data_IF_888170401201
#
_entry.id   IF_888170401201
#
_cell.length_a   1.000
_cell.length_b   1.000
_cell.length_c   1.000
_cell.angle_alpha   90.00
_cell.angle_beta   90.00
_cell.angle_gamma   90.00
#
_symmetry.space_group_name_H-M   'P 1'
#
loop_
_entity.id
_entity.type
_entity.pdbx_description
1 polymer ?
#
# COMPACT_ATOMS: atom_id res chain seq x y z
N UNK A 1 -22.83 -73.51 -8.01
CA UNK A 1 -22.47 -72.80 -6.41
C UNK A 1 -21.36 -72.14 -6.24
N UNK A 2 -21.72 -70.44 -5.83
CA UNK A 2 -21.20 -69.23 -7.17
C UNK A 2 -20.17 -69.24 -6.21
N UNK A 3 -19.17 -68.66 -7.24
CA UNK A 3 -17.91 -67.76 -6.89
C UNK A 3 -18.34 -66.19 -6.60
N UNK A 4 -17.67 -65.89 -5.85
CA UNK A 4 -18.06 -64.48 -4.83
C UNK A 4 -17.31 -63.66 -6.09
N UNK A 5 -18.30 -62.40 -6.44
CA UNK A 5 -17.14 -60.96 -6.93
C UNK A 5 -16.66 -60.85 -6.30
N UNK A 6 -15.07 -60.01 -6.49
CA UNK A 6 -13.93 -59.13 -5.84
C UNK A 6 -14.96 -57.76 -5.72
N UNK A 7 -14.69 -57.17 -4.40
CA UNK A 7 -14.72 -55.88 -4.37
C UNK A 7 -13.92 -55.03 -5.07
N UNK A 8 -14.25 -54.28 -6.04
CA UNK A 8 -14.09 -53.11 -6.76
C UNK A 8 -14.43 -52.07 -5.38
N UNK A 9 -13.73 -51.48 -4.45
CA UNK A 9 -14.26 -50.49 -3.37
C UNK A 9 -13.55 -49.01 -4.36
N UNK A 10 -14.02 -48.76 -5.33
CA UNK A 10 -13.98 -47.83 -5.85
C UNK A 10 -13.42 -46.33 -4.68
N UNK A 11 -12.26 -45.92 -4.84
CA UNK A 11 -11.86 -44.48 -4.57
C UNK A 11 -12.42 -43.16 -5.01
N UNK A 12 -13.64 -42.91 -4.42
CA UNK A 12 -14.05 -42.04 -4.62
C UNK A 12 -13.18 -40.64 -3.91
N UNK A 13 -12.40 -40.16 -4.52
CA UNK A 13 -11.59 -39.17 -4.11
C UNK A 13 -12.19 -37.93 -3.79
N UNK A 14 -13.08 -37.58 -2.45
CA UNK A 14 -13.55 -36.61 -2.09
C UNK A 14 -12.84 -35.27 -2.56
N UNK A 15 -12.70 -34.58 -3.64
CA UNK A 15 -11.86 -33.56 -3.89
C UNK A 15 -13.05 -32.35 -3.78
N UNK A 16 -14.30 -32.15 -3.34
CA UNK A 16 -15.02 -31.09 -3.00
C UNK A 16 -14.90 -30.59 -1.89
N UNK A 17 -14.32 -31.16 -0.32
CA UNK A 17 -14.17 -30.66 0.78
C UNK A 17 -12.70 -30.14 0.91
N UNK A 18 -11.96 -30.62 -0.22
CA UNK A 18 -10.62 -29.90 -0.24
C UNK A 18 -10.48 -28.46 -0.39
N UNK A 19 -11.05 -27.94 -1.52
CA UNK A 19 -10.91 -26.97 -2.26
C UNK A 19 -11.39 -25.78 -1.36
N UNK A 20 -12.18 -25.12 -0.44
CA UNK A 20 -12.58 -24.26 0.58
C UNK A 20 -11.47 -23.84 1.80
N UNK A 21 -10.79 -24.84 1.98
CA UNK A 21 -9.15 -24.69 3.07
C UNK A 21 -7.84 -24.71 2.29
N UNK A 22 -7.92 -24.97 0.88
CA UNK A 22 -6.62 -24.70 0.13
C UNK A 22 -6.94 -23.40 -0.30
N UNK A 23 -8.40 -22.90 -0.40
CA UNK A 23 -8.16 -21.04 -1.19
C UNK A 23 -8.08 -20.31 0.05
N UNK A 24 -8.58 -20.75 1.70
CA UNK A 24 -9.01 -20.24 2.74
C UNK A 24 -7.36 -19.78 3.05
N UNK A 25 -6.48 -20.75 2.47
CA UNK A 25 -4.81 -21.23 2.88
C UNK A 25 -4.00 -19.94 1.86
N UNK A 26 -4.55 -20.06 0.71
CA UNK A 26 -3.90 -19.25 -0.53
C UNK A 26 -4.29 -17.36 -0.14
N UNK A 27 -5.52 -17.12 0.51
CA UNK A 27 -5.73 -15.83 0.76
C UNK A 27 -5.28 -15.36 2.29
N UNK A 28 -5.06 -16.29 3.16
CA UNK A 28 -4.33 -16.17 4.28
C UNK A 28 -2.67 -15.76 4.02
N UNK A 29 -2.21 -16.76 3.14
CA UNK A 29 -0.74 -16.41 2.83
C UNK A 29 -0.61 -15.39 1.65
N UNK A 30 -1.52 -15.04 0.90
CA UNK A 30 -1.53 -13.37 0.48
C UNK A 30 -1.75 -12.40 1.38
N UNK A 31 -2.49 -12.66 2.25
CA UNK A 31 -2.75 -11.12 3.42
C UNK A 31 -1.49 -10.89 3.60
N UNK A 32 -0.67 -12.07 4.16
CA UNK A 32 0.47 -12.05 5.27
C UNK A 32 1.62 -11.60 4.02
N UNK A 33 1.77 -12.02 2.78
CA UNK A 33 2.61 -11.42 2.09
C UNK A 33 2.55 -10.03 1.48
N UNK A 34 1.42 -9.33 1.58
CA UNK A 34 0.94 -7.98 1.58
C UNK A 34 1.43 -7.10 2.61
N UNK A 35 1.34 -7.60 4.15
CA UNK A 35 1.61 -7.17 5.37
C UNK A 35 3.05 -6.86 5.02
N UNK A 36 3.88 -7.97 4.68
CA UNK A 36 5.17 -8.01 5.05
C UNK A 36 6.06 -7.07 3.61
N UNK A 37 5.11 -6.69 2.72
CA UNK A 37 5.10 -5.87 1.93
C UNK A 37 5.50 -4.38 2.32
N UNK A 38 4.29 -4.50 3.19
CA UNK A 38 3.80 -3.14 3.56
C UNK A 38 5.16 -2.69 4.92
N UNK A 39 5.49 -3.74 5.52
CA UNK A 39 6.52 -3.72 6.62
C UNK A 39 7.70 -3.06 5.66
N UNK A 40 8.09 -3.57 4.34
CA UNK A 40 9.17 -3.15 3.84
C UNK A 40 9.27 -1.85 3.20
N UNK A 41 8.10 -0.93 3.12
CA UNK A 41 8.10 -0.18 2.26
C UNK A 41 8.07 1.14 3.44
N UNK A 42 8.05 1.11 4.45
CA UNK A 42 7.57 1.57 5.82
C UNK A 42 8.99 1.84 6.36
N UNK A 43 9.49 3.41 6.34
CA UNK A 43 10.39 3.60 6.99
C UNK A 43 10.78 3.21 8.53
N UNK A 44 12.24 2.86 9.08
CA UNK A 44 12.30 2.16 9.91
C UNK A 44 12.33 3.27 11.33
N UNK A 45 12.62 4.09 10.87
CA UNK A 45 11.98 5.65 12.03
C UNK A 45 10.70 5.37 12.66
N UNK A 46 9.28 4.98 11.43
CA UNK A 46 8.23 4.78 12.42
C UNK A 46 8.65 3.36 13.32
N UNK A 47 9.29 2.74 13.46
CA UNK A 47 9.61 1.62 13.68
C UNK A 47 10.58 1.82 15.38
N UNK A 48 10.57 2.88 15.73
CA UNK A 48 11.64 3.96 16.29
C UNK A 48 11.34 3.19 18.00
N UNK A 49 10.21 3.50 18.12
CA UNK A 49 9.59 3.11 19.73
C UNK A 49 9.40 1.33 19.91
N UNK A 50 9.12 0.89 19.01
CA UNK A 50 9.15 -0.94 18.86
C UNK A 50 10.73 -1.34 18.96
N UNK A 51 11.54 -0.47 18.23
CA UNK A 51 13.09 -1.26 18.43
C UNK A 51 13.79 -0.69 20.13
N UNK A 52 13.26 0.53 20.52
CA UNK A 52 14.08 1.04 21.80
C UNK A 52 13.50 0.08 22.62
N UNK A 53 11.83 -0.31 22.69
CA UNK A 53 11.23 -1.31 23.57
C UNK A 53 12.25 -2.54 23.53
N UNK A 54 12.95 -3.24 22.63
CA UNK A 54 13.51 -4.40 22.82
C UNK A 54 15.11 -4.24 22.94
N UNK A 55 15.67 -2.80 22.43
CA UNK A 55 16.67 -2.70 23.17
C UNK A 55 16.98 -2.60 25.22
N UNK A 56 15.75 -1.80 24.95
CA UNK A 56 15.91 -1.96 26.54
C UNK A 56 16.12 -3.26 27.63
N UNK A 57 15.80 -4.27 26.80
CA UNK A 57 15.71 -5.65 27.04
C UNK A 57 14.06 -5.71 28.97
N UNK A 58 13.20 -4.62 28.69
CA UNK A 58 11.85 -5.18 29.76
C UNK A 58 11.67 -5.88 29.20
N UNK A 59 11.90 -7.25 29.48
CA UNK A 59 11.53 -8.32 29.55
C UNK A 59 10.59 -8.13 31.15
N UNK A 60 8.92 -7.22 30.47
CA UNK A 60 7.99 -7.66 32.04
C UNK A 60 7.50 -9.30 32.02
N UNK A 61 8.30 -9.90 32.76
CA UNK A 61 7.23 -11.01 32.67
C UNK A 61 6.28 -10.23 34.22
N UNK A 62 5.42 -11.04 34.16
CA UNK A 62 4.11 -9.96 34.62
C UNK A 62 3.90 -9.89 36.32
N UNK A 63 3.28 -9.79 36.81
CA UNK A 63 2.75 -9.53 38.02
C UNK A 63 1.51 -7.96 37.96
N UNK A 64 0.19 -8.00 37.78
CA UNK A 64 -0.66 -7.30 38.67
C UNK A 64 -0.99 -6.01 39.09
N UNK A 65 -2.09 -5.52 39.56
CA UNK A 65 -2.51 -3.87 38.21
C UNK A 65 -2.34 -2.70 39.40
N UNK A 66 -2.88 -1.40 38.79
CA UNK A 66 -2.89 -0.66 39.35
C UNK A 66 -2.06 0.66 38.85
N UNK A 67 -1.96 1.21 38.24
CA UNK A 67 -1.85 2.81 38.35
C UNK A 67 -2.29 3.52 37.01
N UNK A 68 -3.52 4.35 36.91
CA UNK A 68 -3.62 4.92 35.46
C UNK A 68 -2.57 5.73 34.66
N UNK A 69 -2.25 5.55 33.54
CA UNK A 69 -1.98 6.82 32.96
C UNK A 69 -1.59 6.18 31.22
N UNK A 70 -1.67 6.25 30.12
CA UNK A 70 -1.12 6.35 28.30
C UNK A 70 -1.49 5.10 28.08
N UNK A 71 -2.06 5.05 26.90
CA UNK A 71 -2.15 3.56 26.29
C UNK A 71 -0.74 3.57 25.70
N UNK A 72 0.06 2.99 26.51
CA UNK A 72 1.32 2.42 26.14
C UNK A 72 1.41 1.17 25.25
N UNK A 73 1.49 0.99 23.49
CA UNK A 73 1.54 -0.62 22.95
C UNK A 73 1.91 -1.52 23.89
N UNK A 74 1.57 -2.51 24.45
CA UNK A 74 2.47 -3.65 25.22
C UNK A 74 3.08 -3.63 24.18
N UNK A 75 4.50 -4.75 24.56
CA UNK A 75 5.13 -5.32 23.68
C UNK A 75 4.92 -6.36 22.73
N UNK A 76 4.93 -6.86 21.41
CA UNK A 76 4.39 -7.82 21.23
C UNK A 76 5.04 -8.13 19.77
N UNK A 77 6.14 -8.24 19.45
CA UNK A 77 7.16 -8.47 18.80
C UNK A 77 6.92 -10.15 18.20
N UNK A 78 6.96 -10.43 17.26
CA UNK A 78 6.87 -11.53 16.56
C UNK A 78 8.35 -12.53 17.14
N UNK A 79 8.17 -13.68 17.08
CA UNK A 79 9.30 -14.86 17.69
C UNK A 79 10.44 -14.03 16.59
N UNK A 80 10.47 -13.75 15.48
CA UNK A 80 11.67 -13.09 14.89
C UNK A 80 12.34 -11.79 14.98
N UNK A 81 11.56 -11.13 16.16
CA UNK A 81 11.85 -9.81 16.62
C UNK A 81 11.69 -8.79 15.72
N UNK A 82 10.84 -9.34 14.96
CA UNK A 82 9.86 -7.79 14.06
C UNK A 82 8.74 -7.75 14.28
N UNK A 83 7.73 -6.50 13.96
CA UNK A 83 6.96 -5.62 14.22
C UNK A 83 5.47 -6.79 14.32
N UNK A 84 5.14 -6.68 15.46
CA UNK A 84 3.05 -7.12 14.96
C UNK A 84 2.76 -6.74 13.63
N UNK A 85 1.70 -7.36 12.87
CA UNK A 85 0.85 -7.38 12.02
C UNK A 85 0.08 -6.36 12.50
N UNK A 86 -0.49 -5.98 13.72
CA UNK A 86 -1.00 -4.74 14.34
C UNK A 86 0.02 -3.33 14.39
N UNK A 87 1.17 -3.63 14.61
CA UNK A 87 1.67 -2.53 14.87
C UNK A 87 2.24 -1.84 13.22
N UNK A 88 2.22 -3.18 12.00
CA UNK A 88 2.86 -2.69 10.63
C UNK A 88 1.66 -1.93 10.52
N UNK A 89 0.20 -2.57 10.43
CA UNK A 89 -1.07 -1.84 9.99
C UNK A 89 -1.02 -0.31 10.70
N UNK A 90 -0.65 -0.47 12.10
CA UNK A 90 -1.13 1.08 12.36
C UNK A 90 0.12 2.31 11.69
N UNK A 91 1.55 1.39 12.01
CA UNK A 91 2.09 2.36 11.32
C UNK A 91 2.35 2.78 9.82
N UNK A 92 1.61 2.06 9.01
CA UNK A 92 1.48 1.66 7.53
C UNK A 92 0.07 3.15 7.50
N UNK A 93 -0.39 3.23 8.32
CA UNK A 93 -1.70 4.36 8.08
C UNK A 93 -1.01 5.64 8.79
N UNK A 94 0.28 6.14 9.30
CA UNK A 94 0.58 7.04 10.02
C UNK A 94 1.51 7.66 8.98
N UNK A 95 2.38 6.12 8.17
CA UNK A 95 3.23 6.93 7.22
C UNK A 95 2.70 7.34 5.81
N UNK A 96 0.89 6.62 5.48
CA UNK A 96 0.28 7.08 4.49
C UNK A 96 0.30 8.89 5.26
N UNK A 97 -0.89 8.93 5.91
CA UNK A 97 -0.87 10.53 6.54
C UNK A 97 0.40 11.21 6.60
N UNK A 98 1.74 10.11 7.09
CA UNK A 98 2.91 11.56 6.68
C UNK A 98 2.85 11.66 5.51
N UNK A 99 2.91 10.71 4.16
CA UNK A 99 3.62 11.30 2.85
C UNK A 99 2.31 12.60 2.15
N UNK A 100 0.84 11.94 2.72
CA UNK A 100 -0.17 12.89 2.17
C UNK A 100 0.57 14.28 2.79
N UNK A 101 0.68 14.89 3.80
CA UNK A 101 1.24 15.87 4.42
C UNK A 101 2.21 16.36 4.15
N UNK A 102 2.84 16.13 3.46
CA UNK A 102 4.45 16.05 2.59
C UNK A 102 3.84 15.99 1.20
N UNK A 103 3.18 15.87 0.34
CA UNK A 103 2.34 15.74 -0.71
C UNK A 103 2.35 17.08 -0.45
N UNK A 104 1.30 18.17 0.66
CA UNK A 104 0.35 18.89 0.59
C UNK A 104 1.52 20.02 1.04
N UNK A 105 2.54 19.84 1.37
CA UNK A 105 3.83 20.81 1.77
C UNK A 105 4.50 21.11 0.78
N UNK A 106 4.72 19.95 -0.17
CA UNK A 106 5.35 20.72 -1.16
C UNK A 106 4.76 20.97 -2.28
N UNK A 107 3.51 20.84 -2.59
CA UNK A 107 2.24 21.87 -3.44
C UNK A 107 2.68 22.95 -3.01
N UNK A 108 2.17 23.46 -1.95
CA UNK A 108 2.31 24.68 -1.06
C UNK A 108 3.64 25.22 -1.55
N UNK A 109 4.50 24.94 -1.66
CA UNK A 109 5.48 25.68 -1.99
C UNK A 109 6.11 26.01 -3.62
N UNK A 110 5.40 24.48 -4.46
CA UNK A 110 5.14 24.67 -5.50
C UNK A 110 4.62 25.84 -6.23
N UNK A 111 3.32 26.10 -5.70
CA UNK A 111 2.30 27.19 -5.92
C UNK A 111 3.46 28.29 -5.65
N UNK A 112 3.74 28.79 -4.72
CA UNK A 112 4.31 30.13 -4.65
C UNK A 112 5.48 30.20 -5.51
N UNK A 113 6.20 28.74 -5.73
CA UNK A 113 7.11 29.37 -6.81
C UNK A 113 6.58 29.47 -8.00
N UNK A 114 6.25 29.00 -8.57
CA UNK A 114 4.99 29.32 -9.86
C UNK A 114 4.70 30.46 -10.00
N UNK A 115 3.96 30.88 -8.80
CA UNK A 115 3.63 32.54 -8.15
C UNK A 115 4.91 33.48 -8.58
N UNK A 116 5.67 33.33 -8.13
CA UNK A 116 7.26 34.35 -8.52
C UNK A 116 7.93 34.36 -9.32
N UNK A 117 7.54 32.89 -10.12
CA UNK A 117 8.53 32.93 -11.40
C UNK A 117 7.33 33.78 -12.58
N UNK A 118 5.89 33.64 -12.18
CA UNK A 118 4.91 34.43 -12.93
C UNK A 118 5.39 36.08 -12.81
N UNK A 119 4.97 36.63 -11.42
CA UNK A 119 5.33 38.06 -11.20
C UNK A 119 6.56 38.67 -12.38
N UNK A 120 8.00 37.58 -11.91
CA UNK A 120 9.02 38.45 -12.49
C UNK A 120 9.03 38.00 -14.14
N UNK A 121 8.31 36.93 -14.70
CA UNK A 121 7.87 36.88 -15.86
C UNK A 121 7.47 38.41 -17.21
N UNK A 122 6.61 38.54 -15.95
CA UNK A 122 5.43 39.53 -16.39
C UNK A 122 6.62 41.12 -16.01
N UNK A 123 7.46 41.23 -14.80
CA UNK A 123 8.75 42.45 -14.50
C UNK A 123 9.10 42.45 -15.58
N UNK A 124 9.90 41.06 -16.47
CA UNK A 124 10.72 41.48 -17.12
C UNK A 124 10.66 41.26 -18.84
N UNK A 125 8.98 41.55 -18.74
CA UNK A 125 8.15 41.48 -20.16
C UNK A 125 8.70 40.07 -21.03
N UNK A 126 8.77 38.57 -20.65
CA UNK A 126 9.42 37.34 -21.30
C UNK A 126 8.28 36.33 -21.15
N UNK A 127 7.69 35.87 -22.05
CA UNK A 127 7.37 34.45 -21.75
C UNK A 127 8.20 33.56 -21.15
N UNK A 128 7.31 32.86 -20.48
CA UNK A 128 8.11 31.53 -19.73
C UNK A 128 6.91 29.95 -20.65
N UNK A 129 7.57 29.60 -21.63
CA UNK A 129 6.19 28.85 -22.90
C UNK A 129 7.91 27.17 -22.49
N UNK A 130 8.24 27.00 -21.82
CA UNK A 130 9.75 26.13 -21.85
C UNK A 130 8.83 25.60 -20.30
N UNK A 131 8.20 25.62 -19.06
CA UNK A 131 7.63 25.02 -18.23
C UNK A 131 6.44 25.68 -17.47
N UNK A 132 5.72 24.11 -17.37
CA UNK A 132 4.69 24.03 -16.34
C UNK A 132 4.53 25.01 -15.78
N UNK A 133 4.01 26.07 -15.82
CA UNK A 133 2.87 27.67 -14.60
C UNK A 133 1.70 26.99 -14.55
N UNK A 134 0.82 26.37 -14.76
CA UNK A 134 -0.23 25.92 -14.89
C UNK A 134 -0.91 25.26 -14.17
N UNK A 135 -0.16 24.12 -13.42
CA UNK A 135 -0.67 22.78 -12.43
C UNK A 135 0.77 22.43 -11.80
N UNK A 136 0.32 21.95 -10.66
CA UNK A 136 1.64 21.36 -10.19
C UNK A 136 1.65 19.92 -10.20
N UNK A 137 3.66 19.60 -10.09
CA UNK A 137 3.66 18.44 -10.03
C UNK A 137 2.80 16.89 -9.38
N UNK A 138 2.12 17.87 -8.59
CA UNK A 138 1.58 16.88 -7.61
C UNK A 138 0.04 16.60 -8.43
N UNK A 139 -0.49 17.62 -8.74
CA UNK A 139 -1.89 17.55 -9.67
C UNK A 139 -1.46 16.46 -10.91
N UNK A 140 -0.65 16.90 -11.71
CA UNK A 140 -0.22 15.78 -13.09
C UNK A 140 0.16 14.38 -12.58
N UNK A 141 0.73 14.20 -11.27
CA UNK A 141 0.98 12.75 -11.29
C UNK A 141 -0.32 11.90 -10.41
N UNK A 142 -0.70 12.64 -9.50
CA UNK A 142 -2.16 12.48 -8.98
C UNK A 142 -3.17 12.25 -9.93
N UNK A 143 -3.63 12.58 -11.33
CA UNK A 143 -4.29 12.22 -12.37
C UNK A 143 -4.22 10.92 -13.00
N UNK A 144 -2.52 10.65 -13.03
CA UNK A 144 -2.71 9.17 -13.89
C UNK A 144 -2.68 7.97 -12.83
N UNK A 145 -3.22 8.81 -11.77
CA UNK A 145 -3.78 7.50 -10.81
C UNK A 145 -5.18 7.66 -10.48
N UNK A 146 -6.02 8.80 -11.69
CA UNK A 146 -7.08 8.87 -11.10
C UNK A 146 -7.40 9.82 -10.35
N UNK A 147 -6.80 10.70 -9.44
CA UNK A 147 -7.26 11.48 -8.40
C UNK A 147 -6.97 12.77 -8.52
N UNK A 148 -7.42 13.52 -7.99
CA UNK A 148 -7.42 14.89 -8.25
C UNK A 148 -8.90 15.82 -9.65
N UNK A 149 -8.08 16.78 -9.68
CA UNK A 149 -9.12 17.94 -10.49
C UNK A 149 -8.42 17.31 -11.85
N UNK A 150 -7.53 17.38 -12.24
CA UNK A 150 -7.00 16.62 -13.69
C UNK A 150 -7.24 15.21 -14.43
N UNK A 151 -7.94 14.37 -13.17
CA UNK A 151 -7.80 13.09 -13.55
C UNK A 151 -8.84 12.49 -14.66
N UNK A 152 -9.88 13.35 -14.82
CA UNK A 152 -11.06 13.32 -16.27
C UNK A 152 -9.82 14.32 -17.29
N UNK A 153 -9.03 14.97 -17.66
CA UNK A 153 -8.44 15.38 -18.70
C UNK A 153 -7.53 14.29 -19.14
N UNK A 154 -6.67 13.55 -18.37
CA UNK A 154 -5.99 12.63 -19.02
C UNK A 154 -6.49 11.24 -19.32
N UNK A 155 -7.78 10.81 -18.67
CA UNK A 155 -8.54 9.70 -19.10
C UNK A 155 -8.93 9.77 -20.47
N UNK A 156 -9.11 10.56 -20.96
CA UNK A 156 -9.79 10.89 -22.45
C UNK A 156 -8.33 11.02 -23.47
N UNK A 157 -7.44 10.55 -23.32
CA UNK A 157 -6.31 10.93 -24.06
C UNK A 157 -5.90 9.39 -24.13
N UNK A 158 -5.93 8.86 -23.65
CA UNK A 158 -5.47 7.19 -23.40
C UNK A 158 -5.98 5.75 -23.61
N UNK A 159 -7.49 6.51 -24.77
CA UNK A 159 -8.10 5.48 -24.98
C UNK A 159 -8.12 5.12 -26.65
N UNK A 160 -7.28 5.72 -27.45
CA UNK A 160 -6.99 5.42 -28.73
C UNK A 160 -6.38 4.44 -29.53
N UNK A 161 -5.60 3.65 -28.54
CA UNK A 161 -4.65 2.54 -28.93
C UNK A 161 -5.17 1.07 -28.54
N UNK A 162 -6.82 0.49 -29.48
CA UNK A 162 -6.59 -0.28 -29.87
C UNK A 162 -5.93 -0.96 -31.02
N UNK A 163 -5.56 -2.35 -30.81
CA UNK A 163 -5.38 -3.05 -32.10
C UNK A 163 -6.22 -3.30 -33.16
N UNK A 164 -5.99 -2.45 -33.94
CA UNK A 164 -6.69 -2.88 -35.46
C UNK A 164 -6.50 -4.01 -35.68
N UNK A 165 -7.51 -4.80 -35.56
CA UNK A 165 -7.72 -6.10 -36.30
C UNK A 165 -8.06 -6.32 -37.84
N UNK A 166 -6.36 -6.49 -38.74
CA UNK A 166 -6.35 -6.64 -39.51
C UNK A 166 -7.36 -8.04 -39.97
N UNK A 167 -8.45 -7.72 -40.49
CA UNK A 167 -9.55 -8.78 -41.20
C UNK A 167 -8.83 -8.81 -42.44
N UNK A 168 -8.08 -9.51 -42.81
CA UNK A 168 -7.65 -9.68 -44.32
C UNK A 168 -8.20 -11.41 -44.40
N UNK A 169 -9.20 -11.62 -45.06
CA UNK A 169 -9.71 -12.89 -45.19
C UNK A 169 -8.95 -13.20 -46.34
N UNK A 170 -8.33 -13.93 -46.13
CA UNK A 170 -8.04 -15.72 -47.88
C UNK A 170 -8.48 -16.94 -46.64
#
# INVERSE_FOLDING_TARGET
MNTIPESVSSSVTSTASMQPFQNDRKRRDNINDRIQELLALIPKEFFTDYYNSINSGESTSGETPGSASTPRPKGTGTRDGKPNKGQILTQAVEYITFLQNEVDKRNREEVEMILKIQKLARMVNKSIDDVNLENTSAEVELSKIGVGPLANVVSSNTIDDAPTRDSSNN
#
